data_IF_386868754425
#
_entry.id   IF_386868754425
#
_cell.length_a   1.000
_cell.length_b   1.000
_cell.length_c   1.000
_cell.angle_alpha   90.00
_cell.angle_beta   90.00
_cell.angle_gamma   90.00
#
_symmetry.space_group_name_H-M   'P 1'
#
loop_
_entity.id
_entity.type
_entity.pdbx_description
1 polymer ?
#
# COMPACT_ATOMS: atom_id res chain seq x y z
N UNK A 1 22.33 1.52 -4.64
CA UNK A 1 21.28 0.74 -4.79
C UNK A 1 20.31 1.16 -4.13
N UNK A 2 19.09 1.56 -4.35
CA UNK A 2 17.91 1.64 -3.45
C UNK A 2 17.11 0.43 -2.76
N UNK A 3 17.31 0.17 -1.96
CA UNK A 3 16.56 -0.93 -1.56
C UNK A 3 14.89 -0.54 -0.59
N UNK A 4 13.89 -1.20 -1.68
CA UNK A 4 12.99 -0.43 -0.98
C UNK A 4 12.42 -1.06 0.10
N UNK A 5 12.31 -0.76 1.23
CA UNK A 5 12.10 -1.48 1.86
C UNK A 5 10.36 -1.68 2.56
N UNK A 6 9.85 -0.78 2.00
CA UNK A 6 8.07 -0.78 2.38
C UNK A 6 7.63 -0.65 1.15
N UNK A 7 6.08 -1.39 1.27
CA UNK A 7 5.09 -1.34 -0.47
C UNK A 7 3.59 -1.10 0.18
N UNK A 8 3.17 0.16 -0.41
CA UNK A 8 1.58 0.13 -0.21
C UNK A 8 1.07 -0.75 -1.30
N UNK A 9 0.09 -1.68 -0.81
CA UNK A 9 -1.01 -2.50 -1.44
C UNK A 9 -2.06 -2.34 -0.98
N UNK A 10 -3.05 -2.15 -2.21
CA UNK A 10 -4.67 -2.51 -2.41
C UNK A 10 -5.01 -3.79 -1.88
N UNK A 11 -6.07 -4.00 -0.77
CA UNK A 11 -6.57 -5.43 -0.68
C UNK A 11 -7.81 -4.97 -0.98
N UNK A 12 -7.87 -6.11 -1.92
CA UNK A 12 -9.55 -6.15 -2.84
C UNK A 12 -10.83 -6.17 -1.73
N UNK A 13 -10.41 -7.41 -0.67
CA UNK A 13 -11.68 -8.03 0.11
C UNK A 13 -11.67 -6.57 0.94
N UNK A 14 -10.69 -6.33 1.42
CA UNK A 14 -11.07 -5.65 2.80
C UNK A 14 -11.36 -3.80 1.91
N UNK A 15 -11.47 -3.64 0.80
CA UNK A 15 -11.21 -2.32 0.09
C UNK A 15 -10.56 -1.30 0.85
N UNK A 16 -9.45 -1.34 0.96
CA UNK A 16 -8.57 -0.57 1.47
C UNK A 16 -7.09 -0.40 1.09
N UNK A 17 -6.45 0.26 1.44
CA UNK A 17 -4.92 0.60 0.86
C UNK A 17 -4.20 0.49 2.29
N UNK A 18 -3.33 -0.54 2.28
CA UNK A 18 -2.41 -0.73 3.18
C UNK A 18 -1.14 -0.77 3.36
N UNK A 19 0.22 -1.14 4.25
CA UNK A 19 1.44 -1.01 4.05
C UNK A 19 1.72 -2.11 4.55
N UNK A 20 3.15 -2.81 3.83
CA UNK A 20 3.66 -3.93 4.48
C UNK A 20 5.33 -3.28 4.39
N UNK A 21 6.24 -4.13 5.54
CA UNK A 21 7.93 -4.24 4.22
C UNK A 21 7.64 -4.71 3.43
N UNK A 22 8.70 -4.73 2.83
CA UNK A 22 8.81 -5.13 1.15
C UNK A 22 8.90 -6.69 1.40
N UNK A 23 10.01 -7.50 2.26
CA UNK A 23 10.70 -8.10 2.86
C UNK A 23 9.39 -9.46 4.02
N UNK A 24 8.68 -8.61 3.62
CA UNK A 24 7.02 -9.67 4.71
C UNK A 24 6.06 -9.45 3.34
N UNK A 25 6.03 -8.73 2.61
CA UNK A 25 5.20 -8.80 1.84
C UNK A 25 4.79 -9.94 0.92
N UNK A 26 3.77 -10.63 0.64
CA UNK A 26 3.36 -11.80 0.09
C UNK A 26 3.35 -11.39 -1.52
N UNK A 27 4.06 -11.15 -3.14
CA UNK A 27 3.61 -10.98 -3.98
C UNK A 27 2.23 -12.00 -4.83
N UNK A 28 2.27 -13.56 -3.99
CA UNK A 28 1.57 -14.32 -4.61
C UNK A 28 -0.17 -13.96 -3.82
N UNK A 29 -0.31 -13.22 -2.90
CA UNK A 29 -1.90 -13.52 -2.65
C UNK A 29 -2.30 -12.89 -2.82
N UNK A 30 -3.84 -13.41 -3.00
CA UNK A 30 -4.50 -13.46 -4.32
C UNK A 30 -5.11 -11.89 -4.28
N UNK A 31 -5.52 -11.32 -3.07
CA UNK A 31 -6.20 -10.10 -3.18
C UNK A 31 -5.68 -9.29 -2.71
N UNK A 32 -3.86 -9.07 -2.54
CA UNK A 32 -3.15 -7.82 -2.90
C UNK A 32 -2.42 -7.54 -3.75
N UNK A 33 -2.73 -6.33 -4.29
CA UNK A 33 -2.36 -5.81 -5.32
C UNK A 33 -1.42 -4.35 -4.78
N UNK A 34 -0.10 -4.90 -5.63
CA UNK A 34 1.34 -3.65 -4.86
C UNK A 34 1.03 -2.84 -5.86
N UNK A 35 0.91 -1.47 -5.25
CA UNK A 35 0.71 0.06 -5.81
C UNK A 35 1.99 0.95 -6.15
N UNK A 36 3.07 0.97 -4.94
CA UNK A 36 3.72 2.05 -4.66
C UNK A 36 4.88 1.09 -3.86
N UNK A 37 6.37 1.34 -4.24
CA UNK A 37 7.36 1.31 -3.19
C UNK A 37 8.27 1.81 -3.14
N UNK A 38 8.50 2.50 -1.82
CA UNK A 38 9.46 3.09 -1.51
C UNK A 38 10.22 2.61 -0.37
N UNK A 39 11.21 3.51 -0.03
CA UNK A 39 12.15 3.22 1.48
C UNK A 39 12.09 4.07 1.99
N UNK A 40 11.26 5.57 1.90
CA UNK A 40 10.66 6.85 2.97
C UNK A 40 9.35 6.20 3.16
N UNK A 41 9.44 6.06 4.23
CA UNK A 41 8.35 5.97 5.39
C UNK A 41 7.31 6.71 5.44
N UNK A 42 7.54 8.21 5.15
CA UNK A 42 7.09 9.53 5.69
C UNK A 42 6.01 9.23 4.41
N UNK A 43 6.99 9.52 3.13
CA UNK A 43 5.96 9.00 1.96
C UNK A 43 4.92 7.82 1.72
N UNK A 44 5.36 7.06 2.03
CA UNK A 44 4.09 5.65 2.37
C UNK A 44 3.56 5.76 3.06
N UNK A 45 3.76 6.73 4.02
CA UNK A 45 2.27 6.78 5.00
C UNK A 45 1.46 7.99 4.24
N UNK A 46 2.07 8.89 4.26
CA UNK A 46 1.44 10.04 3.33
C UNK A 46 0.21 9.87 2.16
N UNK A 47 0.75 8.82 1.49
CA UNK A 47 0.49 8.33 0.34
C UNK A 47 -0.51 7.28 0.80
N UNK A 48 -0.51 6.40 1.63
CA UNK A 48 -1.47 5.56 1.79
C UNK A 48 -2.91 6.14 2.15
N UNK A 49 -3.04 7.52 3.05
CA UNK A 49 -3.29 7.75 4.38
C UNK A 49 -4.41 8.68 3.03
N UNK A 50 -3.97 9.20 1.65
CA UNK A 50 -4.03 10.32 0.77
C UNK A 50 -5.30 9.13 0.18
N UNK A 51 -4.81 8.01 -0.59
CA UNK A 51 -5.39 6.94 -1.46
C UNK A 51 -6.83 6.63 -0.59
N UNK A 52 -6.24 6.50 1.25
CA UNK A 52 -7.79 5.90 1.66
C UNK A 52 -8.84 6.90 1.17
N UNK A 53 -8.03 8.08 1.47
CA UNK A 53 -9.67 9.38 2.21
C UNK A 53 -10.11 9.37 0.57
N UNK A 54 -9.00 8.83 -0.34
CA UNK A 54 -9.95 9.07 -1.68
C UNK A 54 -10.94 7.65 -2.09
N UNK A 55 -10.73 6.99 -1.86
CA UNK A 55 -11.32 5.64 -1.39
C UNK A 55 -12.63 5.78 -0.93
N UNK A 56 -12.71 6.49 0.40
CA UNK A 56 -13.65 6.32 1.12
C UNK A 56 -14.84 7.80 0.52
N UNK A 57 -14.44 8.89 -0.29
CA UNK A 57 -14.84 9.86 -0.71
C UNK A 57 -15.92 8.80 -1.75
N UNK A 58 -15.24 8.31 -2.59
CA UNK A 58 -15.54 7.33 -3.37
C UNK A 58 -16.77 5.90 -3.25
N UNK A 59 -17.08 6.18 -1.69
CA UNK A 59 -17.87 4.78 -1.41
C UNK A 59 -19.16 5.72 -0.90
N UNK A 60 -19.22 6.74 -1.06
CA UNK A 60 -20.66 7.68 -0.56
C UNK A 60 -21.37 7.80 -1.79
#
# INVERSE_FOLDING_TARGET
MSDKKYVIYYHEKANEYFYDYYSRFNMNEQYSKPVLYSDDFQLIERTKNGLNERLQEQSN
#
